data_IF_719403582004
#
_entry.id   IF_719403582004
#
_cell.length_a   1.000
_cell.length_b   1.000
_cell.length_c   1.000
_cell.angle_alpha   90.00
_cell.angle_beta   90.00
_cell.angle_gamma   90.00
#
_symmetry.space_group_name_H-M   'P 1'
#
loop_
_entity.id
_entity.type
_entity.pdbx_description
1 polymer ?
#
# COMPACT_ATOMS: atom_id res chain seq x y z
N UNK A 1 -21.33 -6.91 -8.61
CA UNK A 1 -19.82 -6.41 -8.62
C UNK A 1 -19.00 -7.07 -9.57
N UNK A 2 -18.37 -6.82 -10.47
CA UNK A 2 -17.75 -7.66 -10.90
C UNK A 2 -16.40 -8.61 -10.14
N UNK A 3 -16.35 -9.86 -10.39
CA UNK A 3 -15.11 -10.03 -9.54
C UNK A 3 -14.02 -9.33 -9.37
N UNK A 4 -13.20 -9.35 -7.89
CA UNK A 4 -12.02 -8.69 -7.97
C UNK A 4 -10.58 -9.28 -8.27
N UNK A 5 -10.31 -8.37 -9.65
CA UNK A 5 -9.07 -9.11 -10.70
C UNK A 5 -7.99 -9.11 -9.80
N UNK A 6 -7.51 -8.58 -8.70
CA UNK A 6 -6.39 -8.53 -7.93
C UNK A 6 -6.75 -8.57 -6.54
N UNK A 7 -6.11 -9.49 -5.55
CA UNK A 7 -6.05 -9.28 -4.46
C UNK A 7 -4.46 -8.53 -3.53
N UNK A 8 -4.43 -8.51 -2.86
CA UNK A 8 -3.75 -8.55 -1.52
C UNK A 8 -2.32 -8.85 -1.58
N UNK A 9 -2.06 -10.07 -2.16
CA UNK A 9 -0.64 -10.67 -2.64
C UNK A 9 -0.13 -10.25 -3.78
N UNK A 10 -1.00 -10.29 -4.66
CA UNK A 10 -0.38 -9.69 -6.08
C UNK A 10 -0.05 -8.35 -5.42
N UNK A 11 -0.44 -7.22 -4.84
CA UNK A 11 -0.02 -6.03 -4.21
C UNK A 11 1.28 -6.17 -3.67
N UNK A 12 1.20 -7.14 -2.44
CA UNK A 12 2.35 -7.30 -2.03
C UNK A 12 3.66 -7.14 -2.18
N UNK A 13 3.37 -8.46 -3.63
CA UNK A 13 4.63 -9.41 -4.36
C UNK A 13 5.28 -7.91 -5.78
N UNK A 14 4.55 -7.64 -6.35
CA UNK A 14 4.74 -6.38 -6.48
C UNK A 14 5.41 -5.26 -5.56
N UNK A 15 5.10 -4.84 -4.90
CA UNK A 15 5.95 -4.09 -3.58
C UNK A 15 7.32 -4.82 -3.30
N UNK A 16 7.41 -6.17 -2.85
CA UNK A 16 8.38 -6.35 -2.71
C UNK A 16 9.25 -6.61 -3.94
N UNK A 17 8.95 -6.84 -5.18
CA UNK A 17 10.00 -6.83 -6.51
C UNK A 17 10.43 -5.26 -6.78
N UNK A 18 9.06 -4.22 -5.92
CA UNK A 18 9.62 -2.91 -6.82
C UNK A 18 10.66 -2.27 -6.25
N UNK A 19 11.92 -1.55 -7.21
CA UNK A 19 12.71 -0.62 -6.55
C UNK A 19 12.47 1.06 -6.58
N UNK A 20 12.13 1.48 -5.96
CA UNK A 20 11.69 2.87 -5.64
C UNK A 20 10.63 3.06 -5.97
N UNK A 21 10.01 3.92 -6.75
CA UNK A 21 8.43 4.47 -6.83
C UNK A 21 7.60 2.89 -7.30
N UNK A 22 6.80 2.48 -6.11
CA UNK A 22 5.49 1.89 -6.74
C UNK A 22 4.33 2.58 -7.20
N UNK A 23 3.90 2.05 -8.63
CA UNK A 23 2.49 3.06 -9.23
C UNK A 23 1.82 1.69 -9.48
N UNK A 24 0.38 1.63 -9.92
CA UNK A 24 -0.99 1.14 -10.65
C UNK A 24 -0.69 0.57 -11.75
N UNK A 25 -0.01 1.44 -12.69
CA UNK A 25 0.46 1.45 -13.81
C UNK A 25 1.26 0.42 -14.14
N UNK A 26 2.28 0.66 -13.07
CA UNK A 26 3.50 -0.51 -13.18
C UNK A 26 3.15 -1.92 -12.48
N UNK A 27 2.44 -2.12 -11.73
CA UNK A 27 2.20 -3.16 -11.19
C UNK A 27 0.91 -3.78 -12.53
N UNK A 28 -0.13 -3.20 -13.21
CA UNK A 28 -0.81 -3.63 -14.04
C UNK A 28 0.45 -4.12 -14.98
N UNK A 29 1.53 -3.57 -15.24
CA UNK A 29 2.61 -3.76 -17.27
C UNK A 29 3.32 -4.88 -16.76
N UNK A 30 3.78 -5.19 -15.49
CA UNK A 30 4.46 -6.69 -14.86
C UNK A 30 3.41 -7.48 -14.29
N UNK A 31 2.36 -7.43 -13.95
CA UNK A 31 1.63 -8.53 -13.64
C UNK A 31 1.63 -10.06 -14.48
N UNK A 32 2.01 -10.91 -13.82
CA UNK A 32 2.44 -12.41 -14.97
C UNK A 32 1.80 -12.75 -15.58
N UNK A 33 -0.24 -12.05 -15.66
CA UNK A 33 -1.06 -12.28 -16.81
C UNK A 33 -1.03 -10.88 -17.99
N UNK A 34 -0.27 -10.15 -17.93
CA UNK A 34 -0.20 -8.84 -18.54
C UNK A 34 -0.66 -8.71 -20.14
N UNK A 35 0.22 -10.50 -20.59
CA UNK A 35 0.22 -10.11 -22.29
C UNK A 35 -1.09 -11.21 -22.38
N UNK A 36 -1.53 -11.17 -21.48
CA UNK A 36 -3.27 -12.81 -21.88
C UNK A 36 -4.37 -11.26 -21.43
N UNK A 37 -3.93 -10.37 -21.01
CA UNK A 37 -5.07 -9.26 -20.90
C UNK A 37 -5.22 -8.99 -19.51
N UNK A 38 -4.39 -9.41 -18.52
CA UNK A 38 -4.21 -9.24 -17.14
C UNK A 38 -4.77 -7.85 -16.81
N UNK A 39 -4.96 -7.74 -15.03
CA UNK A 39 -5.68 -6.92 -14.66
C UNK A 39 -4.82 -5.12 -15.16
N UNK A 40 -5.76 -4.16 -15.62
CA UNK A 40 -5.14 -3.29 -15.33
C UNK A 40 -5.03 -1.69 -14.11
N UNK A 41 -4.35 -1.01 -14.34
CA UNK A 41 -4.13 0.00 -13.51
C UNK A 41 -4.92 0.07 -12.30
N UNK A 42 -6.48 0.08 -12.97
CA UNK A 42 -8.19 0.69 -11.83
C UNK A 42 -8.38 -1.09 -11.18
N UNK A 43 -7.63 -1.75 -11.46
CA UNK A 43 -8.11 -2.92 -10.31
C UNK A 43 -7.13 -2.77 -9.13
N UNK A 44 -5.94 -2.58 -9.30
CA UNK A 44 -5.26 -1.80 -8.08
C UNK A 44 -5.67 -0.63 -7.47
N UNK A 45 -5.79 0.73 -8.13
CA UNK A 45 -6.64 0.99 -7.06
C UNK A 45 -7.77 1.14 -6.64
N UNK A 46 -8.65 -0.03 -7.04
CA UNK A 46 -9.75 -0.73 -6.17
C UNK A 46 -9.42 -1.60 -5.35
N UNK A 47 -8.33 -1.94 -5.56
CA UNK A 47 -7.48 -3.07 -4.33
C UNK A 47 -7.53 -2.07 -3.27
N UNK A 48 -7.12 -0.90 -3.49
CA UNK A 48 -6.27 -0.33 -2.55
C UNK A 48 -7.60 0.81 -1.85
N UNK A 49 -8.80 0.75 -2.59
CA UNK A 49 -9.55 1.75 -1.25
C UNK A 49 -10.62 0.63 -0.80
N UNK A 50 -10.40 -0.63 -1.56
CA UNK A 50 -10.96 -1.92 -0.45
C UNK A 50 -10.33 -2.10 0.75
N UNK A 51 -8.81 -2.61 0.66
CA UNK A 51 -8.11 -2.63 2.00
C UNK A 51 -7.27 -1.59 2.49
N UNK A 52 -7.92 -0.42 2.64
CA UNK A 52 -7.74 0.72 3.23
C UNK A 52 -8.35 0.91 4.55
N UNK A 53 -6.74 0.63 5.43
CA UNK A 53 -7.25 0.10 6.76
C UNK A 53 -7.48 0.91 7.36
N UNK A 54 -8.55 0.86 8.42
CA UNK A 54 -8.90 1.86 9.54
C UNK A 54 -8.06 2.16 10.05
N UNK A 55 -7.62 3.04 10.37
CA UNK A 55 -6.25 3.41 11.64
C UNK A 55 -6.71 2.77 12.71
N UNK A 56 -8.20 2.84 13.42
CA UNK A 56 -8.42 2.57 14.63
C UNK A 56 -8.41 1.07 14.83
N UNK A 57 -9.21 0.34 14.10
CA UNK A 57 -9.38 -1.53 13.64
C UNK A 57 -7.79 -1.62 13.79
N UNK A 58 -6.76 -0.91 12.84
CA UNK A 58 -5.42 -1.64 13.42
C UNK A 58 -4.97 -1.75 14.06
N UNK A 59 -5.34 -0.25 14.96
CA UNK A 59 -4.49 -0.11 16.59
C UNK A 59 -5.30 -0.85 17.44
N UNK A 60 -6.83 -1.06 17.12
CA UNK A 60 -7.39 -1.97 18.23
C UNK A 60 -6.09 -3.99 18.80
N UNK A 61 -5.95 -4.11 16.76
CA UNK A 61 -5.26 -4.87 16.45
C UNK A 61 -4.28 -5.38 17.14
N UNK A 62 -3.20 -4.56 17.16
CA UNK A 62 -1.72 -4.39 17.79
C UNK A 62 -1.70 -3.69 18.76
N UNK A 63 -2.46 -2.88 19.87
CA UNK A 63 -2.18 -2.42 20.46
C UNK A 63 -1.54 -3.45 22.09
N UNK A 64 -2.13 -4.62 22.06
CA UNK A 64 -2.09 -4.87 22.69
C UNK A 64 -0.23 -5.76 23.03
N UNK A 65 0.33 -5.44 21.94
CA UNK A 65 1.23 -5.58 21.68
C UNK A 65 2.55 -4.72 21.88
N UNK A 66 2.16 -3.63 22.31
CA UNK A 66 2.80 -1.99 22.21
C UNK A 66 2.84 -1.88 23.87
N UNK A 67 4.02 -1.65 24.47
CA UNK A 67 4.60 -0.69 25.59
C UNK A 67 3.95 0.71 25.78
N UNK A 68 3.06 0.57 26.21
CA UNK A 68 2.61 2.61 25.80
C UNK A 68 3.65 3.37 26.85
N UNK A 69 4.10 2.81 27.84
CA UNK A 69 5.06 3.57 28.77
C UNK A 69 6.34 2.98 28.63
N UNK A 70 7.39 3.01 28.14
CA UNK A 70 8.29 2.47 27.46
C UNK A 70 8.62 3.22 26.30
N UNK A 71 10.01 3.46 25.89
CA UNK A 71 10.06 4.11 24.45
C UNK A 71 11.43 4.18 24.53
N UNK A 72 11.81 4.28 23.10
CA UNK A 72 13.11 4.34 22.40
C UNK A 72 12.90 5.39 21.61
N UNK A 73 14.38 6.32 21.64
CA UNK A 73 14.68 7.37 20.72
C UNK A 73 14.96 7.01 19.43
N UNK A 74 14.18 6.94 18.66
CA UNK A 74 14.01 7.11 17.07
C UNK A 74 14.23 8.28 16.65
N UNK A 75 15.90 8.68 16.04
CA UNK A 75 15.96 10.07 15.41
C UNK A 75 15.85 9.60 13.85
N UNK A 76 14.81 9.89 13.16
CA UNK A 76 14.52 10.03 11.78
C UNK A 76 14.52 11.23 11.81
N UNK A 77 15.39 11.39 10.73
CA UNK A 77 16.36 12.70 9.60
C UNK A 77 14.92 12.55 8.40
N UNK A 78 14.22 11.85 8.02
CA UNK A 78 13.19 12.56 7.26
C UNK A 78 12.08 13.13 7.68
N UNK A 79 11.50 14.47 6.94
CA UNK A 79 10.89 15.73 7.02
C UNK A 79 9.63 15.09 6.93
N UNK A 80 8.87 15.29 7.67
CA UNK A 80 7.43 14.97 7.19
C UNK A 80 6.65 15.18 6.09
N UNK A 81 7.32 16.45 5.24
CA UNK A 81 7.13 17.22 4.65
C UNK A 81 7.85 16.39 3.50
N UNK A 82 7.09 15.40 2.94
CA UNK A 82 7.16 14.66 1.79
C UNK A 82 6.96 15.25 0.39
N UNK A 83 7.90 15.61 -0.53
CA UNK A 83 7.48 16.24 -1.49
C UNK A 83 6.07 16.07 -1.99
N UNK A 84 5.22 17.14 -2.15
CA UNK A 84 3.78 17.08 -2.72
C UNK A 84 3.14 17.15 -1.24
N UNK A 85 3.57 17.00 -0.09
CA UNK A 85 2.81 17.07 1.18
C UNK A 85 1.53 18.18 0.89
N UNK A 86 2.33 19.03 0.93
CA UNK A 86 1.06 20.58 0.16
C UNK A 86 0.45 20.77 -0.48
N UNK A 87 0.22 19.49 -1.70
CA UNK A 87 0.02 19.62 -2.74
C UNK A 87 -1.87 19.05 -2.77
N UNK A 88 -1.90 18.48 -1.56
CA UNK A 88 -3.31 18.02 -1.61
C UNK A 88 -4.44 18.48 -0.98
N UNK A 89 -4.77 20.05 -1.77
CA UNK A 89 -6.21 20.75 -1.30
C UNK A 89 -7.02 20.22 -2.30
#
# INVERSE_FOLDING_TARGET
MNEAKVDAEDYIQFLIGSLGQATATEAARTHPSAAEGGPAHDAYTRLLNRIESDGEALWGEVANWVELDSGILVLDDSTLDKPYAKAME
#
